data_IF_995861506166
#
_entry.id   IF_995861506166
#
_cell.length_a   1.000
_cell.length_b   1.000
_cell.length_c   1.000
_cell.angle_alpha   90.00
_cell.angle_beta   90.00
_cell.angle_gamma   90.00
#
_symmetry.space_group_name_H-M   'P 1'
#
loop_
_entity.id
_entity.type
_entity.pdbx_description
1 polymer ?
#
# COMPACT_ATOMS: atom_id res chain seq x y z
N UNK A 1 -22.76 -15.00 10.66
CA UNK A 1 -21.36 -15.56 10.21
C UNK A 1 -20.37 -14.87 11.36
N UNK A 2 -20.20 -13.62 11.51
CA UNK A 2 -19.00 -12.95 12.57
C UNK A 2 -19.05 -13.43 13.98
N UNK A 3 -20.08 -13.79 14.41
CA UNK A 3 -20.51 -14.79 15.77
C UNK A 3 -19.33 -16.05 15.87
N UNK A 4 -19.20 -16.67 14.81
CA UNK A 4 -19.40 -18.05 14.70
C UNK A 4 -17.18 -17.70 14.35
N UNK A 5 -16.84 -16.66 13.22
CA UNK A 5 -15.81 -16.34 13.91
C UNK A 5 -14.83 -15.95 14.99
N UNK A 6 -15.61 -15.00 15.41
CA UNK A 6 -15.22 -14.81 16.94
C UNK A 6 -15.33 -16.43 18.36
N UNK A 7 -16.01 -17.36 18.06
CA UNK A 7 -15.80 -18.49 18.72
C UNK A 7 -14.70 -19.11 18.58
N UNK A 8 -14.73 -19.20 17.24
CA UNK A 8 -13.30 -19.89 16.60
C UNK A 8 -11.95 -19.42 17.16
N UNK A 9 -11.80 -17.73 17.35
CA UNK A 9 -10.67 -17.16 17.55
C UNK A 9 -10.45 -17.21 19.09
N UNK A 10 -11.77 -17.18 19.95
CA UNK A 10 -11.59 -17.42 21.52
C UNK A 10 -10.70 -18.62 21.39
N UNK A 11 -10.82 -19.69 20.66
CA UNK A 11 -10.75 -21.56 21.09
C UNK A 11 -9.28 -21.73 20.85
N UNK A 12 -8.40 -20.51 20.46
CA UNK A 12 -7.27 -20.91 19.90
C UNK A 12 -6.03 -19.56 20.04
N UNK A 13 -6.09 -18.96 20.72
CA UNK A 13 -5.54 -17.57 20.76
C UNK A 13 -5.22 -17.44 21.89
N UNK A 14 -3.99 -18.04 22.79
CA UNK A 14 -4.13 -17.53 24.95
C UNK A 14 -3.33 -15.75 24.73
N UNK A 15 -3.83 -14.79 24.00
CA UNK A 15 -4.25 -13.60 23.92
C UNK A 15 -4.86 -12.77 22.88
N UNK A 16 -6.33 -12.50 23.24
CA UNK A 16 -6.95 -11.32 22.49
C UNK A 16 -6.49 -10.27 22.26
N UNK A 17 -5.61 -9.61 23.30
CA UNK A 17 -5.12 -8.26 23.58
C UNK A 17 -4.09 -8.44 21.99
N UNK A 18 -3.40 -8.88 22.28
CA UNK A 18 -2.34 -8.97 20.76
C UNK A 18 -2.80 -9.15 19.51
N UNK A 19 -3.82 -9.79 19.21
CA UNK A 19 -4.66 -10.01 18.11
C UNK A 19 -4.94 -8.43 17.74
N UNK A 20 -6.08 -7.72 18.54
CA UNK A 20 -6.67 -7.07 18.45
C UNK A 20 -6.29 -5.55 18.42
N UNK A 21 -4.49 -5.79 18.94
CA UNK A 21 -3.59 -4.45 18.36
C UNK A 21 -3.33 -4.54 17.39
N UNK A 22 -2.98 -6.13 16.58
CA UNK A 22 -2.40 -6.19 15.38
C UNK A 22 -4.00 -5.59 14.20
N UNK A 23 -4.70 -5.62 14.75
CA UNK A 23 -6.32 -5.68 13.71
C UNK A 23 -6.36 -3.86 14.07
N UNK A 24 -6.06 -3.41 14.97
CA UNK A 24 -6.65 -1.97 15.38
C UNK A 24 -5.75 -1.06 14.99
N UNK A 25 -4.11 -1.48 14.30
CA UNK A 25 -3.33 -0.58 14.21
C UNK A 25 -2.86 0.55 15.45
N UNK A 26 -1.90 0.83 15.81
CA UNK A 26 -1.76 1.80 16.90
C UNK A 26 -1.83 3.05 17.27
N UNK A 27 -2.17 3.60 16.10
CA UNK A 27 -3.20 4.75 15.97
C UNK A 27 -4.45 5.12 16.63
N UNK A 28 -4.42 5.03 17.73
CA UNK A 28 -5.50 4.98 19.19
C UNK A 28 -6.84 6.21 18.49
N UNK A 29 -7.20 5.73 18.16
CA UNK A 29 -8.82 6.10 19.07
C UNK A 29 -9.43 4.96 19.08
N UNK A 30 -9.08 4.70 20.50
CA UNK A 30 -9.40 4.02 21.46
C UNK A 30 -11.10 4.01 20.89
N UNK A 31 -11.44 2.25 20.26
CA UNK A 31 -13.06 1.77 20.55
C UNK A 31 -13.27 1.03 21.96
N UNK A 32 -13.71 2.43 22.81
CA UNK A 32 -13.93 1.82 24.11
C UNK A 32 -15.08 1.45 23.97
N UNK A 33 -15.25 -0.20 24.30
CA UNK A 33 -16.55 -0.52 24.16
C UNK A 33 -17.08 -0.69 25.71
N UNK A 34 -17.77 0.42 26.22
CA UNK A 34 -18.36 0.35 27.47
C UNK A 34 -19.75 -1.04 26.92
N UNK A 35 -19.28 -1.74 28.04
CA UNK A 35 -19.96 -2.52 28.57
C UNK A 35 -20.93 -1.98 29.51
N UNK A 36 -22.37 -1.08 29.46
CA UNK A 36 -23.42 -0.98 30.37
C UNK A 36 -23.86 -2.38 30.35
N UNK A 37 -24.28 -2.95 31.77
CA UNK A 37 -25.01 -3.49 32.18
C UNK A 37 -26.32 -3.16 32.75
N UNK A 38 -27.33 -2.51 31.48
CA UNK A 38 -28.69 -2.68 31.90
C UNK A 38 -29.40 -3.69 32.79
N UNK A 39 -30.16 -3.59 34.01
CA UNK A 39 -30.81 -4.23 34.31
C UNK A 39 -32.28 -5.23 33.81
N UNK A 40 -32.17 -4.97 32.21
CA UNK A 40 -33.52 -5.45 31.33
C UNK A 40 -32.50 -6.22 30.16
N UNK A 41 -32.81 -7.24 29.81
CA UNK A 41 -31.95 -8.19 28.68
C UNK A 41 -32.82 -7.71 27.65
N UNK A 42 -32.28 -6.17 27.18
CA UNK A 42 -31.77 -6.26 25.71
C UNK A 42 -30.90 -5.42 25.35
N UNK A 43 -30.11 -6.63 24.72
CA UNK A 43 -28.63 -5.81 24.20
C UNK A 43 -28.26 -5.23 22.90
N UNK A 44 -28.63 -3.73 23.24
CA UNK A 44 -28.45 -2.83 22.05
C UNK A 44 -26.96 -2.85 21.84
N UNK A 45 -26.95 -3.04 20.56
CA UNK A 45 -25.11 -2.86 19.49
C UNK A 45 -25.42 -1.94 19.28
N UNK A 46 -25.01 -0.92 19.63
CA UNK A 46 -24.67 0.70 19.48
C UNK A 46 -23.19 0.20 18.57
N UNK A 47 -23.57 0.54 17.19
CA UNK A 47 -22.70 0.23 16.31
C UNK A 47 -21.85 1.40 15.95
N UNK A 48 -20.15 1.92 16.28
CA UNK A 48 -19.48 2.91 16.82
C UNK A 48 -19.35 2.62 15.06
N UNK A 49 -19.98 3.70 14.28
CA UNK A 49 -19.72 4.17 13.10
C UNK A 49 -18.08 5.46 13.40
N UNK A 50 -16.69 4.42 13.07
CA UNK A 50 -15.43 4.81 13.22
C UNK A 50 -15.67 5.38 11.88
N UNK A 51 -15.04 7.01 11.91
CA UNK A 51 -15.14 7.67 10.69
C UNK A 51 -13.97 7.74 9.62
N UNK A 52 -14.09 6.95 8.48
CA UNK A 52 -12.92 7.00 7.99
C UNK A 52 -11.77 8.32 7.58
N UNK A 53 -10.75 7.97 7.75
CA UNK A 53 -9.73 8.64 7.76
C UNK A 53 -9.50 9.13 6.28
N UNK A 54 -9.75 9.98 5.43
CA UNK A 54 -9.46 10.28 4.11
C UNK A 54 -7.72 10.39 3.73
N UNK A 55 -7.80 11.32 4.71
CA UNK A 55 -6.13 11.46 4.62
C UNK A 55 -5.13 10.69 4.10
N UNK A 56 -5.43 9.38 5.72
CA UNK A 56 -4.59 7.96 5.59
C UNK A 56 -4.81 7.70 4.37
N UNK A 57 -6.09 7.20 3.56
CA UNK A 57 -6.87 6.95 2.65
C UNK A 57 -5.85 7.05 1.28
N UNK A 58 -6.10 8.79 1.20
CA UNK A 58 -5.55 8.97 0.30
C UNK A 58 -3.98 9.49 0.24
N UNK A 59 -3.17 9.38 0.94
CA UNK A 59 -1.81 9.11 0.98
C UNK A 59 -0.87 7.51 0.67
N UNK A 60 -2.00 6.44 1.30
CA UNK A 60 -1.83 5.26 0.93
C UNK A 60 -2.07 5.18 -0.21
N UNK A 61 -3.53 6.01 -1.05
CA UNK A 61 -3.25 5.54 -2.68
C UNK A 61 -2.24 6.23 -3.28
N UNK A 62 -1.59 7.29 -2.67
CA UNK A 62 -0.99 8.44 -3.75
C UNK A 62 0.54 7.34 -3.59
N UNK A 63 0.85 6.08 -2.54
CA UNK A 63 1.85 5.39 -2.95
C UNK A 63 1.54 4.58 -3.70
N UNK A 64 0.66 3.86 -4.21
CA UNK A 64 0.31 3.23 -4.90
C UNK A 64 0.46 3.15 -6.24
N UNK A 65 -0.35 4.90 -6.47
CA UNK A 65 -0.13 5.36 -7.72
C UNK A 65 1.61 6.12 -8.26
N UNK A 66 2.50 5.92 -7.12
CA UNK A 66 3.57 6.59 -7.22
C UNK A 66 4.30 5.13 -8.02
N UNK A 67 4.20 4.02 -7.26
CA UNK A 67 4.82 3.05 -7.84
C UNK A 67 4.19 2.64 -9.36
N UNK A 68 3.23 3.04 -9.51
CA UNK A 68 2.63 2.77 -11.07
C UNK A 68 3.13 3.82 -12.21
N UNK A 69 3.51 5.22 -11.72
CA UNK A 69 4.21 5.99 -12.02
C UNK A 69 5.44 5.75 -12.28
N UNK A 70 6.79 4.95 -11.01
CA UNK A 70 7.70 4.97 -11.48
C UNK A 70 7.98 3.59 -12.39
N UNK A 71 6.86 2.67 -12.00
CA UNK A 71 7.33 1.45 -13.09
C UNK A 71 6.64 2.30 -14.98
N UNK A 72 6.14 2.85 -15.09
CA UNK A 72 6.49 3.88 -16.17
C UNK A 72 7.29 4.71 -17.01
N UNK A 73 7.64 5.15 -16.00
CA UNK A 73 8.94 6.01 -16.29
C UNK A 73 10.63 4.88 -16.44
N UNK A 74 10.75 3.95 -15.91
CA UNK A 74 11.50 2.81 -15.73
C UNK A 74 10.80 2.25 -17.08
N UNK A 75 9.94 1.93 -17.77
CA UNK A 75 9.04 1.12 -19.18
C UNK A 75 10.04 1.69 -20.04
N UNK A 76 9.73 2.80 -20.18
CA UNK A 76 9.96 4.33 -21.53
C UNK A 76 11.08 4.68 -20.96
N UNK A 77 11.81 4.89 -20.59
CA UNK A 77 12.82 5.76 -20.42
C UNK A 77 14.46 5.19 -19.73
N UNK A 78 14.27 4.13 -18.97
CA UNK A 78 15.25 3.49 -18.41
C UNK A 78 15.50 3.78 -17.00
N UNK A 79 15.50 4.76 -16.98
CA UNK A 79 15.39 5.88 -15.59
C UNK A 79 13.73 6.20 -15.18
N UNK A 80 14.24 6.89 -13.73
CA UNK A 80 12.87 7.47 -12.84
C UNK A 80 13.41 8.64 -11.68
N UNK A 81 12.39 9.08 -11.15
CA UNK A 81 13.18 9.54 -10.01
C UNK A 81 13.25 9.42 -8.73
N UNK A 82 14.83 9.26 -8.38
CA UNK A 82 15.26 8.72 -7.83
C UNK A 82 14.82 9.08 -5.96
N UNK A 83 14.51 9.95 -5.61
CA UNK A 83 13.70 10.32 -4.04
C UNK A 83 12.76 9.70 -4.18
N UNK A 84 11.58 9.51 -5.66
CA UNK A 84 10.41 8.72 -5.28
C UNK A 84 10.75 7.05 -5.23
N UNK A 85 11.89 6.68 -5.68
CA UNK A 85 12.28 5.25 -5.83
C UNK A 85 12.55 5.01 -4.40
N UNK A 86 13.53 5.31 -4.27
CA UNK A 86 13.62 5.46 -2.55
C UNK A 86 13.19 5.69 -1.60
N UNK A 87 11.91 6.74 -1.72
CA UNK A 87 11.20 6.42 -1.05
C UNK A 87 9.96 5.57 -1.13
N UNK A 88 9.78 4.41 -2.38
CA UNK A 88 8.60 3.74 -2.36
C UNK A 88 9.19 2.06 -2.13
N UNK A 89 10.97 2.21 -1.63
CA UNK A 89 11.51 0.79 -1.85
C UNK A 89 12.01 1.06 -0.56
N UNK A 90 11.54 1.91 0.27
CA UNK A 90 11.63 2.13 1.81
C UNK A 90 10.68 1.78 2.22
N UNK A 91 9.58 1.79 1.88
CA UNK A 91 8.01 1.82 2.56
C UNK A 91 7.79 0.11 2.91
N UNK A 92 8.58 -0.71 1.81
CA UNK A 92 8.56 -2.12 1.77
C UNK A 92 8.90 -2.86 2.92
N UNK A 93 9.97 -2.18 3.99
CA UNK A 93 10.73 -2.31 5.18
C UNK A 93 9.76 -1.81 6.51
N UNK A 94 8.82 -1.43 5.87
CA UNK A 94 8.56 -0.15 7.38
C UNK A 94 7.07 -1.15 7.36
N UNK A 95 7.39 -2.02 8.58
CA UNK A 95 6.54 -3.67 9.09
C UNK A 95 5.85 -2.18 10.33
N UNK A 96 6.23 -1.86 11.36
CA UNK A 96 5.80 -0.92 12.52
C UNK A 96 5.69 0.10 12.31
N UNK A 97 4.95 0.81 11.25
CA UNK A 97 4.38 2.44 11.10
C UNK A 97 3.90 2.80 12.56
N UNK A 98 4.46 3.77 12.60
CA UNK A 98 3.46 4.69 13.92
C UNK A 98 2.71 5.26 13.27
N UNK A 99 2.95 5.89 12.05
CA UNK A 99 1.61 6.77 11.27
C UNK A 99 1.47 6.50 9.45
N UNK A 100 0.18 6.74 8.84
CA UNK A 100 0.31 6.20 7.48
C UNK A 100 1.76 7.14 6.67
N UNK A 101 2.14 8.13 7.27
CA UNK A 101 3.16 8.99 6.69
C UNK A 101 4.37 8.71 6.71
N UNK A 102 4.29 7.76 8.27
CA UNK A 102 5.59 7.11 9.22
C UNK A 102 6.11 5.97 7.77
N UNK A 103 5.19 5.54 7.07
CA UNK A 103 5.71 4.38 5.85
C UNK A 103 6.63 4.95 4.99
N UNK A 104 6.36 6.20 4.59
CA UNK A 104 7.02 6.88 3.43
C UNK A 104 7.77 7.86 4.06
N UNK A 105 8.29 8.11 5.14
CA UNK A 105 9.55 8.20 5.67
C UNK A 105 9.42 10.05 6.59
N UNK A 106 7.86 10.05 7.66
CA UNK A 106 7.81 11.35 7.90
C UNK A 106 7.05 12.26 7.10
N UNK A 107 7.48 12.42 5.83
CA UNK A 107 6.97 13.77 5.37
C UNK A 107 6.09 13.47 3.93
N UNK A 108 4.83 14.39 4.00
CA UNK A 108 4.03 14.27 2.69
C UNK A 108 4.50 14.36 1.52
N UNK A 109 5.70 14.93 1.55
CA UNK A 109 6.30 15.52 0.23
C UNK A 109 6.79 14.48 -0.45
N UNK A 110 7.45 13.59 0.28
CA UNK A 110 7.55 12.26 -0.70
C UNK A 110 6.79 11.35 -1.59
N UNK A 111 5.78 11.62 -1.50
CA UNK A 111 4.42 11.57 -2.03
C UNK A 111 3.63 11.96 -3.02
N UNK A 112 4.82 13.13 -3.22
CA UNK A 112 3.71 14.63 -4.32
C UNK A 112 4.29 14.35 -5.76
N UNK A 113 4.86 12.97 -6.08
CA UNK A 113 4.12 12.59 -7.21
C UNK A 113 3.42 11.28 -7.76
N UNK A 114 3.23 10.57 -6.44
CA UNK A 114 2.25 9.95 -6.23
C UNK A 114 0.73 10.52 -6.17
N UNK A 115 0.60 12.08 -5.61
CA UNK A 115 -0.01 12.60 -5.36
C UNK A 115 -1.02 12.98 -6.64
N UNK A 116 0.26 14.12 -7.45
CA UNK A 116 0.12 14.21 -8.72
C UNK A 116 -0.47 13.46 -9.37
N UNK A 117 0.11 11.93 -9.45
CA UNK A 117 -0.69 10.90 -10.69
C UNK A 117 -1.32 10.63 -9.79
N UNK A 118 -2.34 10.52 -8.69
CA UNK A 118 -3.56 10.35 -8.27
C UNK A 118 -4.43 10.94 -8.78
N UNK A 119 -4.33 12.46 -9.06
CA UNK A 119 -4.86 13.62 -9.51
C UNK A 119 -5.42 13.17 -10.87
N UNK A 120 -4.06 13.09 -11.66
CA UNK A 120 -4.10 12.60 -12.98
C UNK A 120 -4.88 11.66 -13.33
N UNK A 121 -4.83 10.24 -12.63
CA UNK A 121 -5.89 9.20 -13.07
C UNK A 121 -7.48 9.47 -12.59
N UNK A 122 -7.56 10.72 -11.88
CA UNK A 122 -9.21 10.50 -11.23
C UNK A 122 -9.63 11.85 -11.91
N UNK A 123 -8.96 12.81 -12.27
CA UNK A 123 -9.18 13.61 -13.62
C UNK A 123 -9.82 13.43 -14.88
N UNK A 124 -8.42 12.26 -15.46
CA UNK A 124 -8.32 12.37 -16.63
C UNK A 124 -9.44 11.57 -17.51
N UNK A 125 -9.72 11.67 -18.73
CA UNK A 125 -10.59 10.69 -19.81
C UNK A 125 -9.79 9.80 -19.87
N UNK A 126 -10.18 7.99 -20.01
CA UNK A 126 -9.37 7.08 -20.34
C UNK A 126 -8.65 6.98 -21.27
N UNK A 127 -7.86 8.00 -21.75
CA UNK A 127 -6.86 7.70 -22.73
C UNK A 127 -6.13 7.82 -22.72
N UNK A 128 -4.85 7.26 -23.55
CA UNK A 128 -3.68 7.49 -23.19
C UNK A 128 -2.58 7.22 -22.15
N UNK A 129 -1.49 8.14 -21.58
CA UNK A 129 -0.35 7.90 -20.36
C UNK A 129 -1.46 7.99 -19.13
N UNK A 130 -3.07 8.14 -18.70
CA UNK A 130 -3.75 8.22 -17.95
C UNK A 130 -4.20 6.51 -17.72
N UNK A 131 -4.59 6.15 -19.11
CA UNK A 131 -5.17 4.45 -18.88
C UNK A 131 -4.32 3.70 -18.56
N UNK A 132 -3.25 3.80 -19.19
CA UNK A 132 -1.84 2.98 -18.46
C UNK A 132 -1.58 2.88 -16.61
N UNK A 133 -1.43 4.03 -16.39
CA UNK A 133 -0.78 4.24 -15.20
C UNK A 133 -2.34 4.01 -14.46
N UNK A 134 -3.60 4.13 -14.55
CA UNK A 134 -5.09 3.51 -14.63
C UNK A 134 -4.45 2.02 -14.09
N UNK A 135 -4.46 1.39 -15.19
CA UNK A 135 -4.06 -0.26 -15.49
C UNK A 135 -3.30 -1.01 -14.28
N UNK A 136 -2.13 -0.54 -14.34
CA UNK A 136 -0.75 -0.33 -13.36
C UNK A 136 -1.91 -0.88 -11.88
N UNK A 137 -2.23 0.74 -11.74
CA UNK A 137 -3.06 0.97 -10.11
C UNK A 137 -4.04 -0.03 -9.79
N UNK A 138 -4.69 -0.73 -11.00
CA UNK A 138 -6.10 -1.71 -10.24
C UNK A 138 -5.21 -2.81 -10.39
N UNK A 139 -3.78 -3.09 -10.82
CA UNK A 139 -3.29 -4.16 -10.94
C UNK A 139 -2.74 -4.69 -9.91
N UNK A 140 -1.85 -3.89 -8.82
CA UNK A 140 -1.54 -3.61 -8.22
C UNK A 140 -2.62 -4.07 -6.73
N UNK A 141 -3.81 -3.46 -6.68
CA UNK A 141 -4.73 -3.47 -5.92
C UNK A 141 -5.62 -5.05 -6.20
N UNK A 142 -5.30 -5.81 -7.10
CA UNK A 142 -6.46 -7.26 -7.56
C UNK A 142 -5.26 -8.46 -7.29
N UNK A 143 -3.78 -7.69 -7.34
CA UNK A 143 -2.52 -8.33 -6.75
C UNK A 143 -3.04 -8.29 -5.32
N UNK A 144 -2.80 -7.52 -4.47
CA UNK A 144 -3.00 -7.39 -3.04
C UNK A 144 -4.19 -7.93 -2.47
N UNK A 145 -5.11 -7.94 -3.16
CA UNK A 145 -6.18 -8.76 -2.46
C UNK A 145 -6.21 -10.34 -2.78
N UNK A 146 -5.60 -10.67 -3.87
CA UNK A 146 -5.29 -11.92 -4.08
C UNK A 146 -4.34 -12.78 -2.61
N UNK A 147 -3.31 -11.83 -2.26
CA UNK A 147 -2.14 -12.00 -1.69
C UNK A 147 -2.92 -11.90 0.04
N UNK A 148 -4.02 -11.12 -0.07
CA UNK A 148 -4.51 -11.15 1.39
C UNK A 148 -5.58 -12.19 1.84
N UNK A 149 -6.15 -13.15 0.54
CA UNK A 149 -6.46 -14.06 0.86
C UNK A 149 -5.78 -15.50 0.65
N UNK A 150 -4.24 -14.93 0.48
CA UNK A 150 -3.56 -16.26 0.67
C UNK A 150 -2.53 -16.21 1.41
N UNK A 151 -2.82 -16.79 2.97
CA UNK A 151 -2.04 -16.99 4.04
C UNK A 151 -0.72 -17.63 4.23
N UNK A 152 -0.26 -18.60 3.10
CA UNK A 152 0.72 -18.73 2.80
C UNK A 152 1.50 -17.96 2.16
N UNK A 153 1.09 -16.94 1.28
CA UNK A 153 2.37 -16.38 0.67
C UNK A 153 2.01 -14.98 1.21
N UNK A 154 1.67 -14.62 2.33
CA UNK A 154 1.34 -13.23 3.09
C UNK A 154 2.49 -14.18 4.33
N UNK A 155 2.92 -14.91 4.38
CA UNK A 155 3.84 -15.68 5.91
C UNK A 155 4.91 -15.61 5.35
N UNK A 156 5.58 -16.03 3.97
CA UNK A 156 6.85 -16.13 3.01
C UNK A 156 6.83 -14.86 2.83
N UNK A 157 5.89 -13.59 2.28
CA UNK A 157 6.68 -12.37 2.23
C UNK A 157 6.98 -11.61 3.75
N UNK A 158 6.03 -11.74 4.51
CA UNK A 158 6.34 -11.51 5.78
C UNK A 158 7.90 -11.37 6.43
N UNK A 159 8.24 -13.29 6.03
CA UNK A 159 9.56 -13.86 5.91
C UNK A 159 10.76 -13.48 5.54
N UNK A 160 10.38 -13.02 4.50
CA UNK A 160 11.45 -12.29 3.57
C UNK A 160 11.39 -10.64 3.26
N UNK A 161 10.96 -9.98 3.90
CA UNK A 161 10.65 -8.49 4.37
C UNK A 161 11.60 -8.87 5.68
N UNK A 162 11.18 -9.25 6.56
CA UNK A 162 11.93 -9.27 8.11
C UNK A 162 13.81 -9.50 7.87
N UNK A 163 14.04 -10.05 7.09
CA UNK A 163 15.10 -10.25 6.20
C UNK A 163 16.19 -9.39 5.72
N UNK A 164 15.44 -8.31 5.26
CA UNK A 164 15.78 -7.33 4.24
C UNK A 164 16.62 -6.48 5.29
N UNK A 165 16.71 -6.03 6.53
CA UNK A 165 17.35 -5.07 7.32
C UNK A 165 18.41 -5.67 7.56
N UNK A 166 18.97 -6.74 7.66
CA UNK A 166 20.45 -7.48 7.45
C UNK A 166 20.61 -7.13 6.01
N UNK A 167 20.44 -7.32 4.96
CA UNK A 167 21.24 -6.68 3.89
C UNK A 167 21.64 -5.44 3.84
N UNK A 168 20.37 -4.37 4.37
CA UNK A 168 20.94 -3.32 4.27
C UNK A 168 22.15 -2.37 5.20
N UNK A 169 22.36 -3.58 5.81
CA UNK A 169 23.86 -3.50 6.69
C UNK A 169 24.88 -3.33 5.92
N UNK A 170 24.73 -3.88 4.81
CA UNK A 170 26.00 -4.60 3.57
C UNK A 170 25.62 -4.16 2.39
N UNK A 171 24.60 -3.41 1.90
CA UNK A 171 24.32 -2.80 0.57
C UNK A 171 23.33 -1.71 0.70
N UNK A 172 23.87 -0.91 -0.07
CA UNK A 172 23.16 0.57 -0.23
C UNK A 172 21.69 -0.04 -1.10
N UNK A 173 20.81 0.54 -0.55
CA UNK A 173 18.90 0.81 -1.28
C UNK A 173 18.84 0.49 -2.50
N UNK A 174 19.95 1.37 -3.29
CA UNK A 174 19.96 1.37 -4.70
C UNK A 174 20.60 0.46 -5.41
N UNK A 175 21.46 -0.41 -4.95
CA UNK A 175 22.78 -1.25 -5.28
C UNK A 175 21.52 -2.05 -6.08
N UNK A 176 22.55 -2.91 -7.26
CA UNK A 176 22.09 -3.80 -8.36
C UNK A 176 21.61 -5.33 -7.39
N UNK A 177 22.55 -5.36 -6.34
CA UNK A 177 21.78 -6.41 -5.64
C UNK A 177 21.11 -6.47 -4.68
N UNK A 178 20.69 -5.59 -4.09
CA UNK A 178 19.65 -5.13 -3.41
C UNK A 178 18.28 -5.10 -4.06
N UNK A 179 18.03 -4.31 -5.41
CA UNK A 179 16.96 -4.04 -5.69
C UNK A 179 16.99 -5.36 -6.83
N UNK A 180 17.89 -6.44 -6.93
CA UNK A 180 17.41 -8.30 -6.93
C UNK A 180 16.83 -9.15 -6.20
N UNK A 181 17.05 -8.52 -5.06
CA UNK A 181 16.71 -9.10 -3.76
C UNK A 181 15.01 -8.87 -4.17
N UNK A 182 14.81 -7.30 -3.88
CA UNK A 182 13.27 -7.17 -3.72
C UNK A 182 12.46 -7.19 -5.47
N UNK A 183 13.13 -7.88 -6.42
CA UNK A 183 12.62 -8.29 -7.57
C UNK A 183 12.75 -9.91 -7.51
N UNK A 184 13.59 -10.41 -6.55
CA UNK A 184 13.18 -12.08 -6.53
C UNK A 184 11.75 -12.75 -5.40
N UNK A 185 11.61 -11.13 -4.04
CA UNK A 185 10.27 -11.47 -3.73
C UNK A 185 9.16 -11.23 -4.36
N UNK A 186 9.10 -10.07 -5.28
CA UNK A 186 8.32 -10.41 -5.96
C UNK A 186 8.16 -11.63 -6.91
N UNK A 187 9.37 -11.74 -7.85
CA UNK A 187 8.80 -13.19 -8.65
C UNK A 187 7.92 -14.54 -8.12
N UNK A 188 8.80 -14.68 -6.52
CA UNK A 188 8.46 -15.55 -5.88
C UNK A 188 7.23 -15.83 -5.16
N UNK A 189 6.64 -14.50 -4.82
CA UNK A 189 5.72 -14.33 -3.60
C UNK A 189 4.59 -13.76 -4.34
N UNK A 190 4.61 -13.03 -5.58
CA UNK A 190 3.37 -11.97 -5.52
C UNK A 190 3.12 -12.01 -7.42
N UNK A 191 4.08 -12.57 -8.06
CA UNK A 191 3.85 -12.79 -9.57
C UNK A 191 2.84 -14.00 -9.70
N UNK A 192 3.26 -15.07 -8.86
CA UNK A 192 2.18 -16.27 -8.73
C UNK A 192 0.72 -16.40 -8.27
N UNK A 193 0.56 -15.11 -7.95
CA UNK A 193 -0.89 -14.82 -7.25
C UNK A 193 -2.04 -14.48 -8.16
N UNK A 194 -1.40 -14.47 -9.36
CA UNK A 194 -2.50 -13.88 -10.23
C UNK A 194 -1.72 -13.90 -11.90
N UNK A 195 -2.60 -12.88 -12.84
CA UNK A 195 -2.02 -12.43 -14.10
C UNK A 195 -0.93 -11.99 -13.82
N UNK A 196 0.02 -11.91 -14.75
CA UNK A 196 1.22 -10.79 -14.60
C UNK A 196 1.00 -9.61 -15.02
N UNK A 197 1.48 -8.30 -14.08
CA UNK A 197 0.77 -6.82 -14.87
C UNK A 197 1.85 -6.86 -16.49
N UNK A 198 0.90 -6.60 -17.16
CA UNK A 198 1.63 -5.98 -18.64
C UNK A 198 1.93 -5.11 -18.48
N UNK A 199 3.61 -4.93 -18.27
CA UNK A 199 4.64 -3.41 -18.65
C UNK A 199 4.72 -3.53 -19.63
N UNK A 200 4.01 -1.63 -20.34
CA UNK A 200 4.06 -1.57 -21.21
C UNK A 200 5.37 -0.81 -21.56
N UNK A 201 6.50 -0.28 -22.61
CA UNK A 201 6.79 0.60 -22.81
C UNK A 201 8.23 1.06 -23.86
N UNK A 202 9.35 1.37 -23.60
CA UNK A 202 10.64 1.19 -25.02
C UNK A 202 11.42 -0.17 -24.70
N UNK A 203 10.84 -1.13 -25.85
CA UNK A 203 11.44 -2.14 -26.12
C UNK A 203 12.70 -2.68 -26.20
N UNK A 204 13.33 -1.79 -26.53
CA UNK A 204 15.16 -2.24 -25.83
C UNK A 204 15.75 -1.41 -24.47
N UNK A 205 14.02 -0.67 -23.90
CA UNK A 205 14.86 -0.35 -22.57
C UNK A 205 14.05 -1.74 -21.53
N UNK A 206 13.00 -2.44 -22.06
CA UNK A 206 12.64 -3.53 -21.46
C UNK A 206 13.45 -4.83 -21.13
N UNK A 207 14.35 -4.65 -22.64
CA UNK A 207 15.02 -6.03 -22.24
C UNK A 207 16.10 -5.77 -21.75
N UNK A 208 16.65 -4.35 -20.80
CA UNK A 208 17.74 -4.77 -19.67
C UNK A 208 17.03 -5.05 -18.74
N UNK A 209 18.27 -6.05 -17.81
CA UNK A 209 17.83 -6.74 -16.86
C UNK A 209 17.55 -6.54 -15.38
N UNK A 210 18.30 -5.24 -15.30
CA UNK A 210 18.12 -4.08 -14.64
C UNK A 210 17.15 -3.33 -14.67
N UNK A 211 16.78 -2.89 -15.63
CA UNK A 211 15.17 -2.08 -15.46
C UNK A 211 14.09 -3.21 -14.85
N UNK A 212 14.09 -4.29 -15.71
CA UNK A 212 13.57 -5.07 -15.61
C UNK A 212 13.35 -5.92 -13.81
N UNK A 213 14.55 -5.65 -13.02
CA UNK A 213 14.97 -5.61 -11.69
C UNK A 213 14.06 -4.99 -10.98
N UNK A 214 14.58 -3.45 -11.31
CA UNK A 214 14.06 -2.08 -10.97
C UNK A 214 12.66 -2.12 -10.82
N UNK A 215 11.88 -2.15 -12.39
CA UNK A 215 10.60 -2.79 -12.11
C UNK A 215 10.34 -3.31 -11.01
N UNK A 216 10.15 -4.62 -11.03
CA UNK A 216 9.67 -5.76 -10.37
C UNK A 216 9.86 -5.04 -8.45
N UNK A 217 10.88 -4.97 -8.19
CA UNK A 217 11.00 -4.31 -7.12
C UNK A 217 10.26 -2.97 -7.00
N UNK A 218 9.95 -2.17 -7.50
CA UNK A 218 8.84 -1.19 -7.51
C UNK A 218 7.17 -1.45 -7.69
N UNK A 219 7.24 -3.19 -8.00
CA UNK A 219 5.59 -3.22 -8.14
C UNK A 219 5.75 -3.72 -6.68
N UNK A 220 6.53 -4.51 -5.97
CA UNK A 220 6.25 -4.84 -5.20
C UNK A 220 6.13 -3.99 -3.75
N UNK A 221 7.14 -2.61 -3.99
CA UNK A 221 6.32 -1.19 -3.08
C UNK A 221 5.08 -0.84 -3.81
N UNK A 222 4.65 -1.21 -4.64
CA UNK A 222 3.33 -0.70 -5.19
C UNK A 222 2.17 -1.33 -4.43
N UNK A 223 2.56 -3.24 -4.06
CA UNK A 223 1.87 -4.30 -3.17
C UNK A 223 1.80 -3.40 -1.67
N UNK A 224 2.91 -3.35 -1.23
CA UNK A 224 3.22 -2.74 -0.26
C UNK A 224 1.85 -1.46 0.49
N UNK A 225 2.04 -0.75 -0.94
CA UNK A 225 0.95 0.08 -0.81
C UNK A 225 -0.51 -0.13 -0.38
N UNK A 226 -0.56 -1.02 -1.21
CA UNK A 226 -2.15 -1.58 -1.30
C UNK A 226 -2.35 -2.06 -0.32
N UNK A 227 -1.34 -2.94 0.27
CA UNK A 227 -1.66 -3.11 1.65
C UNK A 227 -2.12 -2.01 3.00
N UNK A 228 -1.22 -1.77 2.59
CA UNK A 228 -1.80 -0.06 3.77
C UNK A 228 -3.04 0.56 3.40
N UNK A 229 -3.56 1.00 1.96
CA UNK A 229 -4.66 1.81 2.11
C UNK A 229 -5.62 0.64 2.10
N UNK A 230 -5.58 -0.47 2.05
CA UNK A 230 -6.70 -1.60 2.82
C UNK A 230 -6.74 -1.52 4.32
N UNK A 231 -5.72 -1.24 4.98
CA UNK A 231 -5.59 -1.23 6.17
C UNK A 231 -6.03 -0.08 6.88
N UNK A 232 -5.73 1.34 6.36
CA UNK A 232 -6.70 2.33 6.41
C UNK A 232 -8.19 2.29 6.02
N UNK A 233 -8.22 1.49 5.94
CA UNK A 233 -9.98 1.64 5.25
C UNK A 233 -10.14 1.61 4.00
N UNK A 234 -9.42 1.85 2.32
CA UNK A 234 -9.53 2.20 1.94
C UNK A 234 -10.29 0.89 0.96
N UNK A 235 -11.06 0.98 -0.05
CA UNK A 235 -11.43 0.24 -0.87
C UNK A 235 -12.29 0.49 -2.06
N UNK A 236 -12.12 -0.27 -3.43
CA UNK A 236 -12.59 0.16 -4.41
C UNK A 236 -13.71 0.93 -5.08
N UNK A 237 -15.03 0.51 -4.42
CA UNK A 237 -16.04 1.16 -3.89
C UNK A 237 -16.06 2.72 -3.67
N UNK A 238 -15.14 3.10 -2.59
CA UNK A 238 -14.67 4.45 -2.45
C UNK A 238 -14.07 5.62 -3.82
N UNK A 239 -13.51 4.76 -4.66
CA UNK A 239 -12.77 5.01 -5.88
C UNK A 239 -13.83 5.64 -6.83
N UNK A 240 -15.27 4.82 -6.79
CA UNK A 240 -16.65 5.31 -7.86
C UNK A 240 -17.10 6.67 -6.83
N UNK A 241 -17.34 6.27 -5.19
CA UNK A 241 -18.39 6.71 -4.99
C UNK A 241 -17.78 7.92 -3.92
N UNK A 242 -16.60 7.86 -3.76
CA UNK A 242 -16.30 9.39 -2.76
C UNK A 242 -14.69 9.63 -3.77
N UNK A 243 -14.82 9.94 -4.96
CA UNK A 243 -13.71 10.56 -5.72
C UNK A 243 -13.67 12.00 -5.58
N UNK A 244 -14.60 12.55 -5.27
CA UNK A 244 -14.37 14.03 -4.82
C UNK A 244 -13.82 14.29 -3.54
N UNK A 245 -13.95 13.28 -2.51
CA UNK A 245 -13.43 13.52 -1.76
C UNK A 245 -11.55 13.18 -1.85
N UNK A 246 -11.10 12.28 -1.95
CA UNK A 246 -9.88 11.76 -2.71
C UNK A 246 -9.28 13.51 -3.28
N UNK A 247 -10.07 12.92 -4.01
CA UNK A 247 -9.54 14.79 -4.76
C UNK A 247 -8.89 15.75 -4.37
N UNK A 248 -10.32 16.41 -3.45
CA UNK A 248 -9.86 17.22 -2.31
C UNK A 248 -9.13 17.08 -1.26
N UNK A 249 -8.62 15.33 -0.68
CA UNK A 249 -7.72 15.64 0.05
C UNK A 249 -6.24 15.79 -0.80
N UNK A 250 -6.18 15.28 -1.71
CA UNK A 250 -5.18 15.35 -2.57
C UNK A 250 -4.69 16.71 -2.46
N UNK A 251 -5.80 17.62 -2.90
CA UNK A 251 -5.14 18.77 -3.60
C UNK A 251 -4.70 19.66 -2.29
N UNK A 252 -5.73 19.75 -1.23
CA UNK A 252 -5.27 19.61 0.32
C UNK A 252 -4.04 19.27 1.10
N UNK A 253 -3.29 17.66 0.58
CA UNK A 253 -2.02 17.81 0.67
C UNK A 253 -0.79 17.81 -0.15
N UNK A 254 -0.96 18.40 -1.68
CA UNK A 254 -0.16 18.79 -2.42
C UNK A 254 -0.44 19.98 -2.08
N UNK A 255 -1.50 21.26 -1.69
CA UNK A 255 -0.90 22.58 -1.16
C UNK A 255 0.27 23.05 -0.15
N UNK A 256 0.04 21.84 0.98
CA UNK A 256 0.76 22.20 2.08
C UNK A 256 2.72 21.29 1.27
N UNK A 257 3.06 20.65 0.53
CA UNK A 257 3.74 20.27 -0.25
C UNK A 257 4.64 21.59 -0.49
N UNK A 258 3.82 22.22 -1.29
CA UNK A 258 4.31 23.17 -2.25
C UNK A 258 5.16 25.14 -1.04
N UNK A 259 4.35 24.56 0.27
CA UNK A 259 4.56 25.97 1.22
C UNK A 259 6.01 25.03 2.28
N UNK A 260 6.26 23.94 2.28
CA UNK A 260 7.01 23.64 2.97
C UNK A 260 8.56 24.22 2.29
N UNK A 261 9.91 24.91 3.18
CA UNK A 261 10.72 25.42 2.66
C UNK A 261 12.16 24.14 2.35
#
# INVERSE_FOLDING_TARGET
>A
MIIAFLSYVSAKAGDVRQFLTFLLGRNGRAISIAISHPHSGQMMLTGVIVAKNYHDITLAMAGICQSAYLVQQLAHQGSCNTDALKTSLKSIMSINPSSTVDVFGNAEQHLKMGLETLLGILNSSREGLGAELSRYTFSLMVLERRLNNNRAALDELGNRINQLDRQLEHYDLLSDTFINVLAGIYVDVISKLGPRIQVTGAQDVLKSPQVQAKVRAVLLAGIRAAVLWQQVGGSRLQLMFSRSKLVRHAQEILSRCHHSP
#
